data_IF_116327912586
#
_entry.id   IF_116327912586
#
_cell.length_a   1.000
_cell.length_b   1.000
_cell.length_c   1.000
_cell.angle_alpha   90.00
_cell.angle_beta   90.00
_cell.angle_gamma   90.00
#
_symmetry.space_group_name_H-M   'P 1'
#
loop_
_entity.id
_entity.type
_entity.pdbx_description
1 polymer ?
#
# COMPACT_ATOMS: atom_id res chain seq x y z
N UNK A 1 -43.33 -23.21 -4.26
CA UNK A 1 -42.08 -23.00 -3.59
C UNK A 1 -41.29 -21.85 -4.17
N UNK A 2 -41.54 -20.64 -4.48
CA UNK A 2 -40.20 -19.78 -5.48
C UNK A 2 -39.38 -20.14 -4.74
N UNK A 3 -38.13 -20.51 -5.74
CA UNK A 3 -36.51 -19.91 -5.35
C UNK A 3 -36.25 -19.10 -5.80
N UNK A 4 -35.88 -17.46 -5.38
CA UNK A 4 -35.25 -16.73 -5.60
C UNK A 4 -33.83 -16.44 -5.60
N UNK A 5 -33.32 -16.15 -6.86
CA UNK A 5 -31.86 -16.35 -7.12
C UNK A 5 -31.06 -15.33 -6.26
N UNK A 6 -30.26 -15.69 -5.49
CA UNK A 6 -29.31 -14.52 -4.49
C UNK A 6 -28.81 -13.58 -5.48
N UNK A 7 -28.79 -12.09 -5.54
CA UNK A 7 -28.11 -11.35 -5.85
C UNK A 7 -26.18 -11.59 -6.08
N UNK A 8 -25.93 -11.42 -6.32
CA UNK A 8 -24.09 -10.94 -6.20
C UNK A 8 -24.08 -9.48 -5.58
N UNK A 9 -23.11 -9.79 -4.35
CA UNK A 9 -22.59 -8.45 -3.90
C UNK A 9 -22.15 -7.55 -5.18
N UNK A 10 -22.98 -6.19 -4.96
CA UNK A 10 -22.33 -5.35 -5.58
C UNK A 10 -20.82 -4.88 -5.45
N UNK A 11 -19.97 -5.61 -6.27
CA UNK A 11 -18.69 -4.79 -6.10
C UNK A 11 -18.16 -3.25 -5.95
N UNK A 12 -18.79 -3.18 -4.91
CA UNK A 12 -18.12 -1.30 -4.57
C UNK A 12 -16.90 -1.45 -4.76
N UNK A 13 -16.33 -1.20 -6.44
CA UNK A 13 -15.31 -0.67 -6.60
C UNK A 13 -14.93 0.94 -6.03
N UNK A 14 -15.07 1.43 -4.65
CA UNK A 14 -14.75 2.39 -4.42
C UNK A 14 -13.47 3.02 -5.25
N UNK A 15 -14.08 3.80 -5.82
CA UNK A 15 -13.12 4.85 -6.55
C UNK A 15 -13.26 5.96 -5.81
N UNK A 16 -12.51 5.67 -5.26
CA UNK A 16 -11.94 7.43 -4.72
C UNK A 16 -11.85 8.19 -5.52
N UNK A 17 -12.66 8.85 -5.71
CA UNK A 17 -12.44 10.39 -6.85
C UNK A 17 -12.09 11.22 -5.65
N UNK A 18 -10.55 11.07 -5.74
CA UNK A 18 -9.69 12.31 -5.05
C UNK A 18 -10.37 13.35 -5.82
N UNK A 19 -11.14 14.50 -5.55
CA UNK A 19 -12.00 15.64 -6.06
C UNK A 19 -10.63 16.51 -5.47
N UNK A 20 -9.67 17.21 -6.24
CA UNK A 20 -8.33 17.77 -6.28
C UNK A 20 -9.11 18.70 -6.90
N UNK A 21 -9.62 19.23 -5.98
CA UNK A 21 -9.79 21.18 -6.20
C UNK A 21 -9.23 21.61 -6.23
N UNK A 22 -8.48 22.11 -7.58
CA UNK A 22 -7.53 23.22 -8.29
C UNK A 22 -8.08 24.64 -7.76
N UNK A 23 -7.51 24.90 -6.34
CA UNK A 23 -7.92 26.36 -5.88
C UNK A 23 -7.37 27.11 -6.29
N UNK A 24 -7.94 28.09 -6.93
CA UNK A 24 -7.25 29.25 -7.87
C UNK A 24 -7.33 30.68 -6.76
N UNK A 25 -6.57 31.76 -6.51
CA UNK A 25 -6.84 32.63 -5.38
C UNK A 25 -6.49 33.77 -5.89
N UNK A 26 -7.50 35.04 -6.12
CA UNK A 26 -7.54 36.14 -6.53
C UNK A 26 -7.53 36.95 -5.39
N UNK A 27 -6.68 37.80 -5.14
CA UNK A 27 -6.88 39.10 -3.80
C UNK A 27 -7.82 40.51 -3.86
N UNK A 28 -8.54 39.99 -5.15
CA UNK A 28 -9.84 40.99 -5.54
C UNK A 28 -10.89 40.26 -5.44
N UNK A 29 -11.20 39.11 -5.37
CA UNK A 29 -12.52 38.45 -5.46
C UNK A 29 -12.70 38.14 -4.03
N UNK A 30 -14.35 38.22 -3.40
CA UNK A 30 -14.90 37.62 -2.49
C UNK A 30 -14.80 36.10 -2.88
N UNK A 31 -14.46 34.95 -2.06
CA UNK A 31 -14.59 33.54 -2.60
C UNK A 31 -15.95 33.51 -1.37
N UNK A 32 -17.54 32.87 -1.98
CA UNK A 32 -18.04 32.33 -1.45
C UNK A 32 -17.89 30.67 -1.06
N UNK A 33 -18.33 30.09 0.00
CA UNK A 33 -18.57 28.91 0.42
C UNK A 33 -19.56 28.19 -0.51
N UNK A 34 -18.56 27.43 -1.63
CA UNK A 34 -19.35 26.66 -2.78
C UNK A 34 -19.79 25.56 -1.78
N UNK A 35 -21.17 25.20 -1.36
CA UNK A 35 -22.13 24.78 -1.13
C UNK A 35 -22.62 23.85 -2.13
N UNK A 36 -22.56 24.07 -3.54
CA UNK A 36 -23.39 23.62 -4.59
C UNK A 36 -23.18 21.89 -4.65
N UNK A 37 -21.95 21.76 -3.95
CA UNK A 37 -21.31 20.55 -4.19
C UNK A 37 -21.66 19.00 -2.98
N UNK A 38 -22.31 19.97 -2.28
CA UNK A 38 -22.84 19.23 -1.24
C UNK A 38 -23.89 18.72 -1.52
N UNK A 39 -24.49 17.61 -0.70
CA UNK A 39 -25.86 16.61 -0.73
C UNK A 39 -26.14 17.16 0.73
N UNK A 40 -27.61 17.68 0.64
CA UNK A 40 -28.88 18.31 1.90
C UNK A 40 -28.58 18.08 3.24
N UNK A 41 -28.16 16.38 3.53
CA UNK A 41 -27.30 15.90 4.81
C UNK A 41 -26.07 16.36 5.26
N UNK A 42 -25.12 16.51 4.11
CA UNK A 42 -23.74 17.23 4.61
C UNK A 42 -23.88 18.68 4.74
N UNK A 43 -24.91 19.04 4.13
CA UNK A 43 -25.60 20.84 4.48
C UNK A 43 -25.61 20.87 6.08
N UNK A 44 -26.73 19.98 6.16
CA UNK A 44 -27.54 19.85 7.73
C UNK A 44 -26.47 19.65 9.03
N UNK A 45 -25.80 19.06 8.47
CA UNK A 45 -24.74 17.66 9.44
C UNK A 45 -23.61 19.58 9.57
N UNK A 46 -23.06 20.08 8.91
CA UNK A 46 -22.23 20.88 8.61
C UNK A 46 -22.88 21.94 9.76
N UNK A 47 -23.79 22.60 9.55
CA UNK A 47 -24.60 23.75 9.94
C UNK A 47 -24.95 23.49 11.60
N UNK A 48 -25.40 22.12 11.71
CA UNK A 48 -25.62 21.90 12.72
C UNK A 48 -24.35 21.78 13.75
N UNK A 49 -23.50 20.97 13.36
CA UNK A 49 -22.11 21.09 13.91
C UNK A 49 -21.86 22.51 14.49
N UNK A 50 -21.67 23.70 13.24
CA UNK A 50 -21.53 25.05 13.78
C UNK A 50 -22.23 25.66 14.38
N UNK A 51 -23.44 25.75 15.01
CA UNK A 51 -24.82 25.89 15.84
C UNK A 51 -23.89 25.34 17.25
N UNK A 52 -23.62 24.07 17.38
CA UNK A 52 -23.43 23.28 18.57
C UNK A 52 -22.30 23.93 19.31
N UNK A 53 -21.21 24.39 17.71
CA UNK A 53 -19.59 24.91 18.55
C UNK A 53 -20.20 26.27 19.00
N UNK A 54 -20.92 27.39 18.50
CA UNK A 54 -21.37 28.26 19.03
C UNK A 54 -21.96 28.52 20.39
N UNK A 55 -22.93 27.83 20.73
CA UNK A 55 -23.74 27.23 21.77
C UNK A 55 -22.87 26.94 23.13
N UNK A 56 -21.69 26.49 22.32
CA UNK A 56 -20.84 25.35 24.57
C UNK A 56 -20.10 27.09 24.41
N UNK A 57 -19.64 27.37 23.18
CA UNK A 57 -18.49 28.74 23.35
C UNK A 57 -19.05 29.90 24.35
N UNK A 58 -20.60 30.56 23.70
CA UNK A 58 -21.43 30.80 24.81
C UNK A 58 -21.53 30.24 26.02
N UNK A 59 -21.89 29.17 26.28
CA UNK A 59 -21.91 28.81 28.03
C UNK A 59 -20.11 28.84 28.66
N UNK A 60 -18.93 29.02 27.41
CA UNK A 60 -18.18 29.20 28.01
C UNK A 60 -17.62 30.40 27.84
N UNK A 61 -18.62 31.87 27.62
CA UNK A 61 -18.07 33.09 28.03
C UNK A 61 -17.36 33.51 27.45
N UNK A 62 -16.97 32.86 26.26
CA UNK A 62 -16.38 33.72 25.19
C UNK A 62 -17.32 34.54 24.32
N UNK A 63 -16.63 36.01 23.89
CA UNK A 63 -17.41 36.95 22.81
C UNK A 63 -17.41 36.45 21.68
N UNK A 64 -18.92 37.07 21.32
CA UNK A 64 -19.19 36.38 20.22
C UNK A 64 -18.55 37.00 18.97
N UNK A 65 -17.74 38.04 19.16
CA UNK A 65 -16.60 38.51 17.70
C UNK A 65 -15.69 37.06 18.20
N UNK A 66 -15.40 36.84 19.25
CA UNK A 66 -14.63 35.44 19.23
C UNK A 66 -14.67 33.86 18.76
N UNK A 67 -16.03 34.23 18.41
CA UNK A 67 -17.03 32.59 18.04
C UNK A 67 -17.47 33.16 16.76
N UNK A 68 -17.32 34.24 15.83
CA UNK A 68 -18.03 34.27 14.59
C UNK A 68 -16.54 34.30 13.89
N UNK A 69 -15.32 34.59 14.59
CA UNK A 69 -13.53 34.45 13.96
C UNK A 69 -13.83 32.96 13.69
N UNK A 70 -13.89 32.11 14.83
CA UNK A 70 -13.30 30.66 14.60
C UNK A 70 -14.70 29.97 13.89
N UNK A 71 -15.64 30.27 13.62
CA UNK A 71 -16.88 29.85 12.98
C UNK A 71 -16.60 30.25 11.34
N UNK A 72 -16.04 31.48 11.20
CA UNK A 72 -15.23 32.00 9.58
C UNK A 72 -14.42 31.10 8.90
N UNK A 73 -13.51 31.11 10.10
CA UNK A 73 -11.57 30.39 10.24
C UNK A 73 -12.44 28.74 9.90
N UNK A 74 -13.30 28.53 10.31
CA UNK A 74 -13.48 26.72 9.60
C UNK A 74 -13.25 26.06 10.67
N UNK A 75 -12.39 26.63 12.08
CA UNK A 75 -12.22 26.01 13.19
C UNK A 75 -13.28 25.62 14.08
N UNK A 76 -14.40 25.64 13.31
CA UNK A 76 -15.78 24.93 14.51
C UNK A 76 -16.04 23.63 14.42
N UNK A 77 -15.35 22.73 13.93
CA UNK A 77 -15.44 21.17 14.36
C UNK A 77 -13.87 20.65 14.59
N UNK A 78 -14.40 20.24 15.87
CA UNK A 78 -12.57 19.56 16.27
C UNK A 78 -12.47 17.89 15.45
N UNK A 79 -11.81 18.14 14.76
CA UNK A 79 -11.80 17.23 13.56
C UNK A 79 -10.11 16.12 14.39
N UNK A 80 -9.56 16.54 15.47
CA UNK A 80 -8.61 15.75 16.52
C UNK A 80 -8.97 14.08 16.83
N UNK A 81 -9.98 13.87 17.21
CA UNK A 81 -10.86 12.27 16.79
C UNK A 81 -10.09 11.65 15.74
N UNK A 82 -10.45 12.29 14.14
CA UNK A 82 -10.22 11.66 13.04
C UNK A 82 -8.60 12.04 12.88
N UNK A 83 -7.97 12.82 13.18
CA UNK A 83 -6.43 13.22 12.63
C UNK A 83 -6.08 12.45 13.38
N UNK A 84 -6.41 11.90 14.86
CA UNK A 84 -5.93 11.06 15.45
C UNK A 84 -6.02 9.80 14.74
N UNK A 85 -7.24 9.55 14.47
CA UNK A 85 -7.10 7.81 13.97
C UNK A 85 -6.88 7.68 12.80
N UNK A 86 -6.01 9.21 11.99
CA UNK A 86 -5.83 8.90 10.65
C UNK A 86 -4.23 8.64 10.85
N UNK A 87 -3.38 9.38 11.44
CA UNK A 87 -2.12 9.33 12.58
C UNK A 87 -1.68 7.36 12.69
N UNK A 88 -2.88 7.16 13.92
CA UNK A 88 -2.48 5.83 14.50
C UNK A 88 -2.37 4.95 13.36
N UNK A 89 -3.10 5.29 12.00
CA UNK A 89 -3.35 4.06 10.83
C UNK A 89 -2.45 4.25 10.06
N UNK A 90 -1.64 5.79 10.04
CA UNK A 90 -0.68 5.87 8.68
C UNK A 90 0.99 5.06 9.37
N UNK A 91 1.09 4.60 8.19
CA UNK A 91 2.37 3.61 7.98
C UNK A 91 3.32 4.03 7.29
N UNK A 92 4.98 3.70 6.61
CA UNK A 92 5.63 3.94 6.17
C UNK A 92 5.71 2.78 5.68
N UNK A 93 5.51 2.21 4.57
CA UNK A 93 5.90 0.78 3.87
C UNK A 93 7.13 0.60 3.40
N UNK A 94 7.41 1.73 2.83
CA UNK A 94 9.03 1.40 2.27
C UNK A 94 9.82 3.22 2.31
N UNK A 95 11.38 3.03 2.51
CA UNK A 95 11.58 4.31 2.58
C UNK A 95 11.87 5.05 1.38
N UNK A 96 11.03 4.57 0.42
CA UNK A 96 10.76 5.57 -1.00
C UNK A 96 9.93 6.60 -0.24
N UNK A 97 9.02 5.94 0.49
CA UNK A 97 7.62 6.70 0.57
C UNK A 97 8.10 7.80 2.05
N UNK A 98 9.25 7.78 2.00
CA UNK A 98 9.38 8.43 3.32
C UNK A 98 8.79 10.25 3.74
N UNK A 99 9.40 10.85 2.60
CA UNK A 99 8.84 12.46 2.16
C UNK A 99 7.58 12.15 2.27
N UNK A 100 6.52 11.59 1.54
CA UNK A 100 5.50 11.58 2.10
C UNK A 100 4.37 11.24 3.39
N UNK A 101 5.44 10.14 3.56
CA UNK A 101 4.85 9.99 5.20
C UNK A 101 5.20 11.16 6.02
N UNK A 102 6.21 11.35 5.90
CA UNK A 102 7.10 12.60 6.71
C UNK A 102 5.76 13.76 6.83
N UNK A 103 5.71 14.38 5.33
CA UNK A 103 4.94 15.42 5.21
C UNK A 103 3.45 15.49 5.56
N UNK A 104 2.57 14.25 5.67
CA UNK A 104 0.97 14.18 5.82
C UNK A 104 1.19 13.81 7.58
N UNK A 105 2.24 12.87 8.23
CA UNK A 105 2.26 13.10 9.61
C UNK A 105 2.44 14.52 9.72
N UNK A 106 3.38 14.64 9.53
CA UNK A 106 3.33 16.42 10.17
C UNK A 106 2.50 17.78 9.90
N UNK A 107 2.15 17.81 8.74
CA UNK A 107 0.60 18.50 8.14
C UNK A 107 -0.31 18.30 9.47
N UNK A 108 -0.72 16.81 9.52
CA UNK A 108 -2.07 16.67 10.63
C UNK A 108 -1.80 16.42 11.81
N UNK A 109 -0.20 16.18 12.50
CA UNK A 109 -0.22 16.22 13.36
C UNK A 109 -0.31 17.84 14.24
N UNK A 110 0.71 18.54 13.70
CA UNK A 110 0.83 20.05 14.19
C UNK A 110 -1.12 20.98 14.09
N UNK A 111 -2.24 20.10 13.51
CA UNK A 111 -3.29 20.24 14.18
C UNK A 111 -3.85 19.94 15.10
N UNK A 112 -3.36 19.16 15.78
CA UNK A 112 -3.07 18.42 17.87
C UNK A 112 -2.86 19.82 18.31
N UNK A 113 -4.04 19.46 19.28
CA UNK A 113 -3.14 20.69 20.29
C UNK A 113 -2.16 20.29 21.55
N UNK A 114 -2.43 18.78 21.39
CA UNK A 114 -1.36 17.57 22.26
C UNK A 114 0.22 17.68 20.93
N UNK A 115 0.42 18.13 19.46
CA UNK A 115 1.49 18.10 18.68
C UNK A 115 2.62 17.59 19.37
N UNK A 116 3.08 17.89 20.16
CA UNK A 116 4.21 18.09 21.01
C UNK A 116 4.42 17.11 22.05
N UNK A 117 3.28 16.06 21.92
CA UNK A 117 3.27 15.08 23.58
C UNK A 117 4.63 13.97 22.71
N UNK A 118 5.17 13.04 23.98
CA UNK A 118 5.70 11.96 23.72
C UNK A 118 5.18 11.01 22.72
N UNK A 119 3.80 10.59 22.94
CA UNK A 119 2.93 9.73 22.29
C UNK A 119 3.19 9.81 20.99
N UNK A 120 2.68 11.34 20.13
CA UNK A 120 2.94 11.20 18.18
C UNK A 120 4.35 11.25 18.23
N UNK A 121 5.46 11.62 18.83
CA UNK A 121 7.09 11.63 18.34
C UNK A 121 6.89 10.04 18.31
N UNK A 122 7.01 9.38 19.55
CA UNK A 122 7.12 7.69 19.31
C UNK A 122 6.35 7.22 18.20
N UNK A 123 5.10 7.80 17.99
CA UNK A 123 4.41 7.50 17.13
C UNK A 123 5.03 7.49 15.38
N UNK A 124 5.25 8.35 15.39
CA UNK A 124 6.26 8.86 14.24
C UNK A 124 7.43 7.96 13.85
N UNK A 125 8.04 7.41 14.78
CA UNK A 125 9.39 6.05 14.96
C UNK A 125 8.64 5.17 14.74
N UNK A 126 7.38 4.90 15.19
CA UNK A 126 7.17 3.40 14.76
C UNK A 126 6.28 3.39 13.60
N UNK A 127 5.82 4.60 12.91
CA UNK A 127 4.95 4.42 11.19
C UNK A 127 6.46 4.18 10.44
N UNK A 128 7.78 3.92 10.88
CA UNK A 128 8.80 4.07 9.95
C UNK A 128 8.71 2.37 9.21
N UNK A 129 9.23 1.90 8.56
CA UNK A 129 9.71 0.22 7.93
C UNK A 129 10.55 -0.57 9.47
N UNK A 130 10.09 -1.36 9.81
CA UNK A 130 10.53 -2.02 11.25
C UNK A 130 11.90 -2.23 11.64
N UNK A 131 12.75 -2.68 10.05
CA UNK A 131 14.38 -3.18 10.16
C UNK A 131 14.61 -1.56 10.77
N UNK A 132 14.01 -0.52 9.69
CA UNK A 132 14.50 1.11 10.13
C UNK A 132 14.36 1.62 11.17
N UNK A 133 12.96 1.55 11.62
CA UNK A 133 12.86 2.15 13.06
C UNK A 133 13.36 1.75 13.97
N UNK A 134 13.91 0.26 14.44
CA UNK A 134 14.91 -0.31 15.23
C UNK A 134 16.52 0.10 15.07
N UNK A 135 16.73 0.62 13.75
CA UNK A 135 17.94 0.89 13.39
C UNK A 135 18.09 2.61 13.98
N UNK A 136 17.30 3.53 13.60
CA UNK A 136 17.14 4.75 14.43
C UNK A 136 16.54 4.63 15.87
N UNK A 137 15.68 4.08 16.56
CA UNK A 137 15.77 3.88 17.67
C UNK A 137 17.20 3.78 17.83
N UNK A 138 18.06 2.96 18.01
CA UNK A 138 19.47 2.56 18.70
C UNK A 138 20.09 3.94 17.95
N UNK A 139 19.85 4.73 17.35
CA UNK A 139 20.66 5.97 17.34
C UNK A 139 20.12 6.96 18.10
N UNK A 140 19.11 6.88 18.42
CA UNK A 140 18.39 7.85 19.13
C UNK A 140 18.54 7.95 20.93
N UNK A 141 18.84 6.58 21.35
CA UNK A 141 19.61 5.74 22.35
C UNK A 141 20.48 6.02 22.74
N UNK A 142 21.32 5.81 22.09
CA UNK A 142 22.66 6.16 21.85
C UNK A 142 23.50 5.13 23.24
N UNK A 143 23.95 5.30 24.33
CA UNK A 143 24.06 4.46 25.40
C UNK A 143 23.14 4.47 26.45
N UNK A 144 21.89 4.87 26.30
CA UNK A 144 20.95 5.27 27.32
C UNK A 144 20.08 4.28 27.06
N UNK A 145 19.38 3.42 27.78
CA UNK A 145 18.39 2.29 28.12
C UNK A 145 17.16 2.97 27.53
N UNK A 146 16.85 3.89 27.19
CA UNK A 146 15.21 4.09 27.11
C UNK A 146 15.63 5.57 26.15
N UNK A 147 14.87 5.93 25.20
CA UNK A 147 14.53 7.39 24.36
C UNK A 147 13.34 8.26 25.20
N UNK A 148 14.09 9.08 25.66
CA UNK A 148 13.40 10.32 26.11
C UNK A 148 12.62 11.42 25.16
N UNK A 149 11.39 10.78 24.29
CA UNK A 149 11.05 11.62 23.51
C UNK A 149 10.66 13.44 23.70
N UNK A 150 10.70 13.51 25.05
CA UNK A 150 10.41 15.03 25.13
C UNK A 150 12.03 16.01 25.05
N UNK A 151 12.69 15.45 24.72
CA UNK A 151 14.25 15.84 24.55
C UNK A 151 14.10 16.03 23.07
N UNK A 152 13.73 15.22 22.44
CA UNK A 152 13.50 15.85 20.94
C UNK A 152 12.40 16.38 20.13
N UNK A 153 12.73 17.13 19.26
CA UNK A 153 11.69 18.11 18.70
C UNK A 153 11.76 17.31 16.84
N UNK A 154 10.74 17.54 16.50
CA UNK A 154 10.38 16.83 14.98
C UNK A 154 11.32 16.91 14.07
N UNK A 155 12.19 17.77 14.15
CA UNK A 155 13.06 18.16 13.59
C UNK A 155 14.76 17.24 13.52
N UNK A 156 14.34 17.09 15.07
CA UNK A 156 15.75 16.46 15.31
C UNK A 156 15.54 14.28 15.12
N UNK A 157 14.04 14.52 15.26
CA UNK A 157 14.56 12.98 14.86
C UNK A 157 14.00 12.89 13.38
N UNK A 158 13.36 13.68 12.70
CA UNK A 158 13.67 13.68 11.06
C UNK A 158 15.25 13.56 10.70
N UNK A 159 16.09 14.48 11.03
CA UNK A 159 17.49 14.30 11.29
C UNK A 159 18.13 12.93 11.16
N UNK A 160 17.49 12.32 12.32
CA UNK A 160 17.92 10.90 12.58
C UNK A 160 17.24 10.25 11.81
N UNK A 161 16.32 10.05 11.80
CA UNK A 161 15.79 9.27 10.19
C UNK A 161 16.88 9.82 8.92
N UNK A 162 16.98 10.57 8.76
CA UNK A 162 17.75 11.12 6.85
C UNK A 162 19.26 10.77 7.45
N UNK A 163 19.90 11.16 8.32
CA UNK A 163 21.24 10.72 9.03
C UNK A 163 21.51 8.82 8.25
N UNK A 164 20.63 8.19 9.66
CA UNK A 164 20.22 6.85 9.44
C UNK A 164 20.09 6.34 7.90
N UNK A 165 19.17 6.91 7.43
CA UNK A 165 19.12 6.46 5.90
C UNK A 165 20.49 6.90 4.83
N UNK A 166 21.09 8.21 5.19
CA UNK A 166 21.93 8.02 4.28
C UNK A 166 23.69 7.09 4.69
N UNK A 167 23.35 6.65 5.84
CA UNK A 167 24.49 5.53 6.67
C UNK A 167 23.99 4.42 5.92
N UNK A 168 22.80 4.02 5.91
CA UNK A 168 22.33 2.96 4.94
C UNK A 168 22.77 3.24 3.55
N UNK A 169 22.40 3.63 2.84
CA UNK A 169 22.88 4.13 1.82
C UNK A 169 24.34 3.72 1.31
N UNK A 170 25.03 4.45 2.15
CA UNK A 170 26.65 4.10 2.39
C UNK A 170 27.22 2.62 2.53
N UNK A 171 26.94 2.12 3.57
CA UNK A 171 26.81 0.19 3.96
C UNK A 171 26.44 -0.54 2.83
N UNK A 172 25.25 -0.13 1.86
CA UNK A 172 24.52 -0.89 0.94
C UNK A 172 25.98 -0.47 -0.36
N UNK A 173 26.22 0.32 -0.66
CA UNK A 173 27.04 0.78 -1.85
C UNK A 173 28.48 0.04 -1.41
N UNK A 174 29.42 0.30 -0.18
CA UNK A 174 30.28 -0.53 0.18
C UNK A 174 30.31 -1.74 0.28
N UNK A 175 28.96 -2.40 0.67
CA UNK A 175 29.27 -3.83 0.19
C UNK A 175 28.83 -4.35 -0.86
N UNK A 176 28.50 -3.84 -1.91
CA UNK A 176 28.27 -3.99 -2.93
C UNK A 176 29.85 -3.71 -3.61
N UNK A 177 30.52 -2.92 -3.30
CA UNK A 177 31.51 -2.86 -3.88
C UNK A 177 32.60 -3.98 -3.19
N UNK A 178 32.64 -4.22 -1.71
CA UNK A 178 33.28 -5.38 -1.38
C UNK A 178 32.90 -6.85 -2.13
N UNK A 179 31.87 -7.31 -2.57
CA UNK A 179 31.42 -8.11 -3.28
C UNK A 179 32.21 -8.36 -4.54
N UNK A 180 31.98 -7.04 -5.57
CA UNK A 180 32.77 -7.14 -6.59
C UNK A 180 34.23 -7.33 -6.37
N UNK A 181 34.91 -6.65 -5.29
CA UNK A 181 36.51 -7.11 -5.28
C UNK A 181 36.50 -8.74 -5.07
N UNK A 182 35.78 -9.00 -4.24
CA UNK A 182 36.02 -10.38 -3.80
C UNK A 182 35.60 -11.77 -4.88
N UNK A 183 34.91 -10.46 -6.25
CA UNK A 183 34.65 -11.51 -7.64
C UNK A 183 35.82 -11.35 -8.82
N UNK A 184 36.78 -10.24 -8.05
CA UNK A 184 37.20 -10.15 -9.11
C UNK A 184 38.59 -10.30 -8.47
N UNK A 185 39.09 -10.94 -7.17
CA UNK A 185 40.22 -11.92 -6.77
C UNK A 185 40.06 -13.05 -6.79
N UNK A 186 38.82 -13.01 -6.72
CA UNK A 186 38.89 -15.41 -7.01
C UNK A 186 39.31 -15.44 -8.58
N UNK A 187 38.71 -14.66 -9.64
CA UNK A 187 39.37 -14.42 -11.08
C UNK A 187 40.61 -14.80 -11.00
N UNK A 188 41.07 -13.11 -10.45
CA UNK A 188 42.72 -13.23 -10.75
C UNK A 188 43.58 -14.14 -10.34
N UNK A 189 43.34 -15.14 -8.79
CA UNK A 189 43.73 -16.41 -8.10
C UNK A 189 43.60 -17.23 -9.23
N UNK A 190 42.57 -17.53 -9.78
CA UNK A 190 42.29 -18.40 -10.86
C UNK A 190 43.11 -18.54 -12.15
N UNK A 191 42.90 -16.89 -12.65
CA UNK A 191 44.00 -17.04 -13.40
C UNK A 191 45.62 -17.20 -13.07
N UNK A 192 46.00 -16.75 -11.93
CA UNK A 192 47.21 -17.05 -11.61
C UNK A 192 47.46 -18.49 -11.02
N UNK A 193 46.57 -19.79 -10.91
CA UNK A 193 46.57 -20.80 -10.34
C UNK A 193 47.02 -21.82 -11.89
N UNK A 194 45.68 -21.06 -12.77
CA UNK A 194 46.04 -21.76 -14.30
C UNK A 194 47.56 -21.42 -14.99
N UNK A 195 48.16 -20.27 -14.35
CA UNK A 195 49.67 -20.22 -14.91
C UNK A 195 50.58 -20.96 -14.60
N UNK A 196 50.38 -21.42 -13.26
CA UNK A 196 51.49 -22.33 -12.80
C UNK A 196 50.94 -23.82 -12.65
N UNK A 197 50.25 -24.77 -13.42
CA UNK A 197 49.73 -25.58 -13.68
C UNK A 197 48.77 -26.14 -12.10
N UNK A 198 48.77 -25.82 -11.07
CA UNK A 198 48.33 -25.84 -10.09
C UNK A 198 46.65 -25.87 -10.04
N UNK A 199 46.01 -27.52 -9.93
CA UNK A 199 44.95 -27.96 -9.75
C UNK A 199 44.29 -27.02 -8.73
N UNK A 200 43.53 -26.82 -8.40
CA UNK A 200 42.95 -25.97 -6.63
C UNK A 200 42.62 -26.92 -7.02
N UNK A 201 42.59 -27.72 -5.47
CA UNK A 201 41.52 -28.58 -5.09
C UNK A 201 40.43 -28.11 -5.15
N UNK A 202 39.23 -28.43 -6.10
CA UNK A 202 37.92 -27.29 -5.65
C UNK A 202 37.72 -28.14 -4.44
N UNK A 203 37.34 -27.10 -3.01
CA UNK A 203 36.88 -27.42 -2.10
C UNK A 203 35.43 -28.03 -2.41
N UNK A 204 35.05 -29.30 -1.83
CA UNK A 204 33.98 -29.70 -1.63
C UNK A 204 32.81 -28.65 -0.94
N UNK A 205 32.39 -27.58 -1.70
CA UNK A 205 30.96 -26.75 -2.34
C UNK A 205 30.15 -28.09 -2.32
N UNK A 206 29.62 -28.97 -2.48
CA UNK A 206 28.66 -29.42 -2.76
C UNK A 206 28.71 -29.77 -4.54
N UNK A 207 29.33 -31.03 -5.36
CA UNK A 207 28.66 -31.79 -6.57
C UNK A 207 28.24 -30.48 -6.94
N UNK A 208 28.49 -29.77 -7.99
CA UNK A 208 28.06 -29.06 -9.29
C UNK A 208 28.99 -29.28 -9.66
N UNK A 209 29.17 -31.25 -10.21
CA UNK A 209 29.29 -31.72 -10.93
C UNK A 209 28.72 -31.11 -12.66
N UNK A 210 30.02 -30.86 -13.60
CA UNK A 210 29.47 -30.66 -15.01
C UNK A 210 28.45 -30.70 -15.64
N UNK A 211 26.97 -30.53 -15.32
CA UNK A 211 25.39 -30.50 -15.72
C UNK A 211 25.46 -30.20 -17.03
N UNK A 212 26.02 -29.74 -17.77
CA UNK A 212 25.42 -29.38 -18.90
C UNK A 212 24.52 -30.53 -20.12
N UNK A 213 24.09 -31.94 -18.82
CA UNK A 213 23.08 -32.63 -19.20
C UNK A 213 21.47 -32.01 -19.03
N UNK A 214 21.42 -31.30 -17.16
CA UNK A 214 20.57 -31.35 -16.40
C UNK A 214 19.35 -30.17 -17.13
N UNK A 215 19.69 -28.98 -18.08
CA UNK A 215 18.96 -28.48 -18.68
C UNK A 215 17.56 -29.06 -20.00
N UNK A 216 18.75 -29.94 -20.10
CA UNK A 216 17.77 -30.46 -21.31
C UNK A 216 16.20 -31.57 -21.01
N UNK A 217 16.58 -31.99 -19.59
CA UNK A 217 15.51 -33.13 -19.01
C UNK A 217 14.59 -32.84 -18.41
N UNK A 218 14.64 -30.85 -17.22
CA UNK A 218 13.68 -30.33 -16.91
C UNK A 218 12.88 -29.55 -18.39
N UNK A 219 13.51 -29.28 -19.70
CA UNK A 219 12.77 -28.63 -20.29
C UNK A 219 11.73 -29.36 -21.00
N UNK A 220 12.13 -31.20 -21.20
CA UNK A 220 11.59 -32.51 -21.67
C UNK A 220 10.12 -32.59 -20.82
N UNK A 221 10.21 -32.41 -19.50
CA UNK A 221 9.58 -32.92 -18.46
C UNK A 221 8.38 -31.81 -18.75
N UNK A 222 9.11 -30.58 -18.32
CA UNK A 222 7.70 -29.17 -18.65
C UNK A 222 6.94 -29.38 -19.91
N UNK A 223 8.26 -29.57 -20.96
CA UNK A 223 6.74 -29.52 -22.25
C UNK A 223 5.98 -31.23 -22.42
N UNK A 224 6.88 -32.07 -21.58
CA UNK A 224 5.31 -33.16 -21.83
C UNK A 224 4.58 -32.91 -20.74
N UNK A 225 4.63 -32.16 -19.83
CA UNK A 225 3.90 -31.84 -18.52
C UNK A 225 2.50 -31.28 -19.34
N UNK A 226 3.37 -30.07 -20.15
CA UNK A 226 2.74 -29.15 -20.98
C UNK A 226 1.43 -29.59 -22.19
N UNK A 227 1.82 -30.28 -22.64
CA UNK A 227 1.40 -31.19 -23.45
C UNK A 227 0.11 -32.32 -23.40
N UNK A 228 0.16 -32.94 -22.03
CA UNK A 228 -0.68 -33.57 -20.67
C UNK A 228 -1.40 -33.10 -20.63
N UNK A 229 -1.49 -31.41 -20.32
CA UNK A 229 -2.40 -30.21 -19.82
C UNK A 229 -2.91 -30.00 -20.71
N UNK A 230 -2.92 -29.66 -22.31
CA UNK A 230 -3.18 -29.19 -23.07
C UNK A 230 -4.17 -30.54 -23.64
N UNK A 231 -3.94 -31.97 -23.62
CA UNK A 231 -4.18 -32.81 -24.06
C UNK A 231 -5.75 -33.34 -23.01
N UNK A 232 -5.35 -33.41 -22.12
CA UNK A 232 -6.46 -32.88 -21.09
C UNK A 232 -7.59 -32.34 -21.08
N UNK A 233 -7.24 -30.88 -21.81
CA UNK A 233 -8.22 -30.05 -22.16
C UNK A 233 -9.19 -30.42 -23.08
N UNK A 234 -8.53 -30.71 -23.98
CA UNK A 234 -8.85 -31.28 -25.76
C UNK A 234 -9.86 -32.42 -25.37
N UNK A 235 -9.48 -33.71 -24.40
CA UNK A 235 -10.50 -34.46 -23.97
C UNK A 235 -11.63 -34.13 -22.89
N UNK A 236 -11.55 -32.75 -22.62
CA UNK A 236 -12.73 -32.47 -22.16
C UNK A 236 -13.76 -31.42 -22.34
N UNK A 237 -13.31 -31.13 -23.39
CA UNK A 237 -13.89 -30.41 -24.70
C UNK A 237 -14.66 -31.32 -25.85
N UNK A 238 -13.64 -32.53 -26.26
CA UNK A 238 -14.22 -33.67 -27.04
C UNK A 238 -15.64 -33.94 -26.48
N UNK A 239 -15.21 -34.44 -24.93
CA UNK A 239 -16.45 -35.22 -23.95
C UNK A 239 -17.44 -34.31 -23.83
N UNK A 240 -17.13 -32.30 -24.00
CA UNK A 240 -18.14 -31.55 -24.23
C UNK A 240 -18.86 -31.52 -25.25
N UNK A 241 -18.05 -31.65 -26.54
CA UNK A 241 -18.98 -31.76 -27.70
C UNK A 241 -19.55 -33.14 -28.27
N UNK A 242 -18.77 -34.09 -28.10
CA UNK A 242 -19.99 -35.23 -27.60
C UNK A 242 -21.32 -35.29 -26.57
N UNK A 243 -21.05 -34.64 -25.68
CA UNK A 243 -22.86 -34.57 -24.99
C UNK A 243 -23.65 -33.29 -25.59
N UNK A 244 -23.21 -32.28 -26.41
CA UNK A 244 -23.77 -31.58 -27.24
C UNK A 244 -24.31 -32.05 -28.40
N UNK A 245 -23.81 -32.86 -28.94
CA UNK A 245 -23.85 -33.60 -30.15
C UNK A 245 -25.06 -34.88 -29.94
N UNK A 246 -25.02 -35.35 -28.86
CA UNK A 246 -26.08 -36.13 -28.35
C UNK A 246 -27.46 -35.31 -27.81
N UNK A 247 -27.24 -33.99 -27.16
CA UNK A 247 -28.43 -33.27 -27.11
C UNK A 247 -29.15 -32.86 -28.24
N UNK A 248 -28.27 -32.30 -29.50
CA UNK A 248 -28.94 -31.97 -30.57
C UNK A 248 -29.02 -33.28 -31.53
N UNK A 249 -28.92 -34.26 -31.28
CA UNK A 249 -29.58 -35.41 -32.09
C UNK A 249 -30.91 -35.96 -31.80
N UNK A 250 -30.99 -35.57 -30.73
CA UNK A 250 -32.65 -35.66 -29.86
C UNK A 250 -33.60 -35.22 -30.07
N UNK A 251 -33.62 -34.02 -30.66
CA UNK A 251 -34.89 -32.89 -31.20
C UNK A 251 -34.93 -32.61 -32.73
N UNK A 252 -34.57 -33.20 -33.81
CA UNK A 252 -34.78 -33.46 -35.12
C UNK A 252 -35.10 -35.06 -35.74
N UNK A 253 -36.17 -35.78 -35.63
CA UNK A 253 -37.07 -36.37 -36.46
C UNK A 253 -37.99 -37.23 -35.75
N UNK A 254 -39.32 -36.45 -35.37
CA UNK A 254 -40.52 -36.85 -36.32
C UNK A 254 -41.38 -36.20 -36.24
N UNK A 255 -41.93 -35.47 -37.64
CA UNK A 255 -42.68 -34.52 -37.72
C UNK A 255 -43.88 -35.72 -38.75
N UNK A 256 -44.59 -36.18 -38.58
CA UNK A 256 -46.38 -36.94 -38.69
C UNK A 256 -47.16 -36.88 -37.62
N UNK A 257 -48.47 -36.00 -37.42
CA UNK A 257 -49.39 -36.08 -38.44
C UNK A 257 -50.18 -35.12 -37.85
N UNK A 258 -51.08 -34.34 -38.71
CA UNK A 258 -52.30 -33.76 -38.94
C UNK A 258 -52.94 -33.24 -37.56
N UNK A 259 -53.17 -32.44 -37.51
CA UNK A 259 -54.13 -31.15 -37.35
C UNK A 259 -55.50 -31.35 -38.23
N UNK A 260 -56.59 -32.23 -37.31
CA UNK A 260 -58.19 -32.15 -37.34
C UNK A 260 -59.09 -31.74 -36.26
N UNK A 261 -59.07 -30.59 -36.63
CA UNK A 261 -60.43 -29.63 -36.43
C UNK A 261 -61.51 -30.44 -35.32
N UNK A 262 -62.06 -29.17 -34.86
CA UNK A 262 -63.80 -29.40 -34.40
C UNK A 262 -63.84 -30.07 -32.68
N UNK A 263 -64.22 -28.66 -32.13
CA UNK A 263 -65.23 -28.75 -31.08
C UNK A 263 -65.41 -27.95 -30.11
#
# INVERSE_FOLDING_TARGET
MFYYPRPTPQDVLLEEHEHIITNSYNGKEIYEWNIDGYTDRQIFTTVHRMLMYSTICKTNKNSDKTIADMITAGRWSDNSETIRTLLQNLRCKTLTSFRYYKDVFLCRVMELPECNSTHWKSKFIDGLPTLFTERVRRSLRGDDHSINYDNYTYGKLISACVQEGLALCNEIKLNQQIKRHRLTERKQLGEFCEQFAFDIPKQKSKEVESSHKKKKSSKKDYEKWKKKKIEKKLRRAEEGRRDSSKRKKKYRFNKSDTCHKCG
#
